data_IF_118894669729
#
_entry.id   IF_118894669729
#
_cell.length_a   1.000
_cell.length_b   1.000
_cell.length_c   1.000
_cell.angle_alpha   90.00
_cell.angle_beta   90.00
_cell.angle_gamma   90.00
#
_symmetry.space_group_name_H-M   'P 1'
#
loop_
_entity.id
_entity.type
_entity.pdbx_description
1 polymer ?
#
# COMPACT_ATOMS: atom_id res chain seq x y z
N UNK A 1 23.87 -17.45 10.57
CA UNK A 1 23.93 -16.37 9.72
C UNK A 1 23.03 -15.28 10.02
N UNK A 2 22.30 -14.19 10.47
CA UNK A 2 21.10 -13.42 11.29
C UNK A 2 20.68 -13.40 9.52
N UNK A 3 19.33 -13.62 9.43
CA UNK A 3 18.34 -13.45 8.45
C UNK A 3 18.08 -11.94 8.56
N UNK A 4 18.20 -11.32 7.11
CA UNK A 4 17.99 -9.80 7.29
C UNK A 4 16.65 -9.37 7.12
N UNK A 5 15.95 -8.54 8.53
CA UNK A 5 14.50 -8.72 8.84
C UNK A 5 14.04 -7.62 7.70
N UNK A 6 13.01 -7.88 6.57
CA UNK A 6 12.64 -7.31 5.68
C UNK A 6 10.97 -7.66 5.47
N UNK A 7 10.61 -6.60 4.72
CA UNK A 7 9.43 -6.96 4.48
C UNK A 7 8.76 -6.27 2.99
N UNK A 8 8.33 -7.11 2.11
CA UNK A 8 7.69 -6.27 0.58
C UNK A 8 5.83 -5.81 1.06
N UNK A 9 5.88 -4.37 0.81
CA UNK A 9 5.22 -3.57 0.47
C UNK A 9 4.67 -3.07 -1.04
N UNK A 10 3.14 -2.54 -0.79
CA UNK A 10 3.04 -2.37 -2.07
C UNK A 10 2.11 -1.02 -1.49
N UNK A 11 2.62 -0.14 -2.41
CA UNK A 11 2.11 1.71 -1.99
C UNK A 11 1.67 2.14 -3.62
N UNK A 12 0.51 2.62 -2.60
CA UNK A 12 0.00 3.06 -4.12
C UNK A 12 -0.92 4.14 -3.77
N UNK A 13 -0.43 5.27 -2.58
CA UNK A 13 -0.96 6.67 -2.55
C UNK A 13 0.53 7.34 -2.23
N UNK A 14 0.26 8.05 -1.20
CA UNK A 14 1.47 8.94 -0.79
C UNK A 14 2.79 8.70 -0.80
N UNK A 15 3.14 6.94 -0.54
CA UNK A 15 4.25 6.39 -0.02
C UNK A 15 5.01 6.65 -1.60
N UNK A 16 4.17 6.51 -3.12
CA UNK A 16 5.01 6.02 -4.26
C UNK A 16 5.85 7.12 -4.59
N UNK A 17 6.65 7.45 -5.64
CA UNK A 17 7.96 7.79 -6.46
C UNK A 17 7.30 9.05 -7.22
N UNK A 18 7.39 9.98 -6.11
CA UNK A 18 6.74 11.55 -6.55
C UNK A 18 5.72 11.77 -5.71
N UNK A 19 5.20 11.26 -4.89
CA UNK A 19 4.22 11.75 -3.72
C UNK A 19 5.04 11.96 -2.68
N UNK A 20 4.20 12.70 -1.86
CA UNK A 20 4.62 13.84 -0.24
C UNK A 20 5.27 12.56 0.61
N UNK A 21 4.62 11.58 0.94
CA UNK A 21 5.20 10.69 1.93
C UNK A 21 6.48 9.48 1.40
N UNK A 22 7.28 10.13 -0.08
CA UNK A 22 8.00 8.78 -0.78
C UNK A 22 8.88 9.05 0.30
N UNK A 23 9.73 10.26 0.92
CA UNK A 23 10.74 10.36 1.57
C UNK A 23 11.00 9.27 2.37
N UNK A 24 9.81 8.85 3.23
CA UNK A 24 9.95 7.48 3.95
C UNK A 24 10.29 6.00 3.48
N UNK A 25 10.70 6.30 2.11
CA UNK A 25 10.90 4.81 1.44
C UNK A 25 12.36 5.31 0.78
N UNK A 26 13.17 6.27 1.19
CA UNK A 26 14.48 6.71 1.12
C UNK A 26 15.63 5.63 1.99
N UNK A 27 16.14 5.39 0.86
CA UNK A 27 17.74 3.95 1.30
C UNK A 27 16.98 2.78 1.04
N UNK A 28 15.71 2.20 1.03
CA UNK A 28 14.70 0.97 0.78
C UNK A 28 14.73 1.07 -0.95
N UNK A 29 14.82 -0.45 -1.03
CA UNK A 29 14.86 -0.98 -2.64
C UNK A 29 13.52 -1.22 -3.32
N UNK A 30 13.73 -0.68 -4.32
CA UNK A 30 12.22 -0.95 -5.23
C UNK A 30 12.65 -1.74 -5.99
N UNK A 31 11.46 -2.40 -5.80
CA UNK A 31 11.19 -3.94 -6.81
C UNK A 31 10.90 -3.69 -8.32
N UNK A 32 10.15 -2.42 -8.01
CA UNK A 32 9.38 -2.16 -9.85
C UNK A 32 8.10 -1.74 -9.28
N UNK A 33 7.44 -1.77 -10.30
CA UNK A 33 6.04 -1.18 -10.62
C UNK A 33 4.92 -2.63 -10.47
N UNK A 34 4.01 -2.73 -9.79
CA UNK A 34 2.97 -3.62 -9.51
C UNK A 34 1.85 -3.26 -9.65
N UNK A 35 0.58 -4.39 -9.96
CA UNK A 35 -0.77 -4.22 -10.45
C UNK A 35 -1.22 -4.85 -9.03
N UNK A 36 -2.39 -4.67 -8.56
CA UNK A 36 -3.04 -5.62 -7.31
C UNK A 36 -4.20 -6.14 -8.40
N UNK A 37 -4.51 -7.29 -7.85
CA UNK A 37 -5.64 -8.58 -8.60
C UNK A 37 -7.10 -7.46 -8.10
N UNK A 38 -7.80 -7.67 -9.40
CA UNK A 38 -9.15 -6.64 -9.09
C UNK A 38 -10.03 -7.10 -8.14
N UNK A 39 -9.60 -6.89 -6.84
CA UNK A 39 -10.21 -7.28 -5.60
C UNK A 39 -10.59 -6.24 -4.43
N UNK A 40 -9.97 -4.76 -5.16
CA UNK A 40 -9.59 -3.65 -4.14
C UNK A 40 -10.52 -2.58 -5.01
N UNK A 41 -10.18 -1.56 -3.95
CA UNK A 41 -10.70 -0.16 -5.03
C UNK A 41 -10.15 0.93 -3.89
N UNK A 42 -9.69 1.94 -4.51
CA UNK A 42 -9.37 2.99 -3.54
C UNK A 42 -10.42 4.19 -3.69
N UNK A 43 -10.67 4.55 -2.12
CA UNK A 43 -11.65 6.09 -2.36
C UNK A 43 -10.69 7.21 -1.68
N UNK A 44 -11.35 8.35 -2.12
CA UNK A 44 -10.71 9.73 -2.15
C UNK A 44 -10.91 9.83 -0.89
N UNK A 45 -9.75 10.28 0.36
CA UNK A 45 -10.07 10.53 2.43
C UNK A 45 -9.73 12.41 1.74
N UNK A 46 -9.60 12.81 1.12
CA UNK A 46 -9.01 14.17 0.96
C UNK A 46 -7.58 14.06 0.58
N UNK A 47 -6.98 13.95 1.39
CA UNK A 47 -4.93 14.92 0.98
C UNK A 47 -4.34 12.95 0.41
N UNK A 48 -5.28 11.84 0.88
CA UNK A 48 -4.47 10.19 0.58
C UNK A 48 -5.80 9.55 0.04
N UNK A 49 -5.61 8.01 0.04
CA UNK A 49 -6.59 7.64 -0.67
C UNK A 49 -6.31 6.15 0.57
N UNK A 50 -7.71 5.84 0.65
CA UNK A 50 -7.82 4.44 1.49
C UNK A 50 -8.21 3.31 0.41
N UNK A 51 -7.75 2.05 0.65
CA UNK A 51 -7.43 1.41 0.14
C UNK A 51 -8.59 -0.02 0.35
N UNK A 52 -9.64 -0.55 0.31
CA UNK A 52 -10.48 -1.16 0.61
C UNK A 52 -10.49 -2.80 -0.01
N UNK A 53 -11.21 -3.81 0.77
CA UNK A 53 -11.60 -5.06 -0.27
C UNK A 53 -12.91 -4.50 -0.77
N UNK A 54 -13.33 -5.07 -2.07
CA UNK A 54 -14.36 -4.97 -2.64
C UNK A 54 -14.84 -6.25 -3.93
N UNK A 55 -15.84 -6.37 -3.64
CA UNK A 55 -16.60 -7.55 -4.51
C UNK A 55 -15.92 -7.04 -5.97
N UNK A 56 -16.12 -6.28 -6.04
CA UNK A 56 -16.38 -5.77 -8.03
C UNK A 56 -15.11 -4.75 -8.10
N UNK A 57 -14.03 -5.36 -7.61
CA UNK A 57 -12.75 -4.41 -7.72
C UNK A 57 -12.05 -4.19 -8.80
N UNK A 58 -11.02 -3.32 -8.53
CA UNK A 58 -9.97 -2.89 -9.91
C UNK A 58 -8.69 -3.65 -9.98
N UNK A 59 -7.67 -3.29 -10.91
CA UNK A 59 -6.48 -3.71 -10.61
C UNK A 59 -5.52 -2.23 -10.33
N UNK A 60 -5.58 -2.13 -8.83
CA UNK A 60 -5.06 -0.80 -8.59
C UNK A 60 -3.65 -1.15 -8.76
N UNK A 61 -3.10 0.03 -8.88
CA UNK A 61 -1.76 0.49 -9.62
C UNK A 61 -0.77 1.08 -8.44
N UNK A 62 0.14 0.30 -8.48
CA UNK A 62 1.31 1.21 -7.67
C UNK A 62 2.82 0.12 -7.73
N UNK A 63 3.67 0.23 -6.48
CA UNK A 63 4.82 -0.10 -6.55
C UNK A 63 5.22 -1.08 -5.38
N UNK A 64 6.39 -2.00 -5.43
CA UNK A 64 6.84 -2.92 -4.71
C UNK A 64 8.33 -2.77 -4.35
N UNK A 65 8.21 -2.44 -2.47
CA UNK A 65 9.56 -2.11 -2.28
C UNK A 65 9.41 -3.15 -0.85
N UNK A 66 11.12 -3.43 -0.76
CA UNK A 66 11.54 -4.26 0.44
C UNK A 66 12.05 -3.27 0.84
N UNK A 67 11.14 -3.45 2.45
CA UNK A 67 11.98 -2.08 3.45
C UNK A 67 12.37 -2.90 4.59
N UNK A 68 13.62 -2.28 5.35
CA UNK A 68 13.56 -2.95 6.65
C UNK A 68 12.94 -2.40 7.41
N UNK A 69 12.90 -3.68 8.80
CA UNK A 69 11.49 -3.55 10.12
C UNK A 69 11.50 -2.31 10.55
N UNK A 70 12.94 -1.48 10.60
CA UNK A 70 12.38 -0.22 10.86
C UNK A 70 11.78 0.89 10.17
N UNK A 71 12.26 0.75 9.02
CA UNK A 71 11.51 1.94 7.83
C UNK A 71 10.04 0.58 7.54
N UNK A 72 9.46 -0.30 7.87
CA UNK A 72 8.03 -0.81 8.00
C UNK A 72 7.06 -0.30 9.38
N UNK A 73 7.72 0.10 10.48
CA UNK A 73 7.22 0.67 11.77
C UNK A 73 6.95 1.93 11.68
N UNK A 74 8.22 2.86 10.82
CA UNK A 74 7.90 4.30 10.23
C UNK A 74 6.49 4.27 9.84
N UNK A 75 6.48 3.28 8.47
CA UNK A 75 5.29 3.78 7.51
C UNK A 75 3.72 3.37 8.13
N UNK A 76 4.09 1.94 9.11
CA UNK A 76 2.67 1.80 9.92
C UNK A 76 2.38 2.89 10.81
N UNK A 77 3.54 3.57 11.36
CA UNK A 77 2.97 4.87 12.25
C UNK A 77 2.26 5.84 11.59
N UNK A 78 3.24 6.68 9.79
CA UNK A 78 2.89 7.13 9.39
C UNK A 78 1.52 6.86 8.30
N UNK A 79 0.73 5.65 8.57
CA UNK A 79 -0.72 5.06 7.82
C UNK A 79 -1.46 5.14 9.21
N UNK A 80 -1.19 5.29 10.41
CA UNK A 80 -1.95 5.71 11.77
C UNK A 80 -2.43 3.79 12.14
N UNK A 81 -1.36 3.10 11.91
CA UNK A 81 -2.38 2.29 12.29
C UNK A 81 -2.68 1.80 13.57
N UNK A 82 -1.62 2.55 14.76
CA UNK A 82 -1.95 2.69 15.82
C UNK A 82 -3.20 2.98 16.60
N UNK A 83 -3.87 4.07 15.79
CA UNK A 83 -4.91 4.92 15.20
C UNK A 83 -6.33 4.10 15.01
N UNK A 84 -5.56 2.86 14.40
CA UNK A 84 -6.91 2.32 13.89
C UNK A 84 -7.28 2.88 12.62
N UNK A 85 -6.51 4.07 12.23
CA UNK A 85 -7.00 4.36 10.45
C UNK A 85 -6.76 3.81 9.49
N UNK A 86 -5.38 2.45 9.09
CA UNK A 86 -4.96 1.46 8.41
C UNK A 86 -4.78 0.06 9.12
N UNK A 87 -4.97 -0.86 8.44
CA UNK A 87 -4.60 -1.97 8.95
C UNK A 87 -3.64 -2.51 8.12
N UNK A 88 -1.99 -2.82 7.95
CA UNK A 88 -1.30 -3.60 7.25
C UNK A 88 -1.56 -5.01 7.01
N UNK A 89 -1.88 -5.69 5.90
CA UNK A 89 -2.13 -6.52 5.70
C UNK A 89 -1.66 -7.39 4.43
N UNK A 90 -1.78 -9.00 3.98
CA UNK A 90 -1.36 -9.54 2.84
C UNK A 90 -2.01 -8.73 2.14
N UNK A 91 -1.79 -8.67 0.40
CA UNK A 91 -2.61 -8.33 -0.51
C UNK A 91 -2.50 -8.78 -1.98
N UNK A 92 -3.02 -9.26 -2.85
CA UNK A 92 -2.63 -10.25 -3.80
C UNK A 92 -2.42 -9.70 -5.20
N UNK A 93 -1.48 -9.52 -5.79
CA UNK A 93 -0.94 -8.58 -6.88
C UNK A 93 -0.82 -10.29 -8.12
N UNK A 94 -1.13 -9.46 -8.86
CA UNK A 94 -0.39 -10.01 -10.87
C UNK A 94 1.23 -10.00 -11.13
N UNK A 95 1.43 -10.78 -11.79
CA UNK A 95 2.33 -10.62 -12.52
C UNK A 95 3.52 -11.34 -11.72
N UNK A 96 4.97 -11.09 -11.69
CA UNK A 96 6.37 -11.51 -10.79
C UNK A 96 5.73 -11.62 -9.53
N UNK A 97 4.98 -10.62 -8.12
CA UNK A 97 5.28 -10.66 -7.25
C UNK A 97 3.80 -11.09 -6.81
N UNK A 98 2.88 -12.54 -7.61
CA UNK A 98 2.19 -13.03 -7.72
C UNK A 98 1.87 -14.04 -6.54
N UNK A 99 3.15 -14.48 -6.32
CA UNK A 99 3.32 -15.22 -5.36
C UNK A 99 3.87 -15.03 -3.71
N UNK A 100 4.39 -13.94 -3.59
CA UNK A 100 5.15 -13.27 -2.96
C UNK A 100 4.21 -12.94 -1.35
N UNK A 101 4.60 -12.83 -0.30
CA UNK A 101 4.33 -12.38 0.55
C UNK A 101 4.30 -10.22 0.59
N UNK A 102 3.46 -10.10 0.18
CA UNK A 102 3.58 -8.28 -0.01
C UNK A 102 1.90 -7.75 0.84
N UNK A 103 2.49 -6.94 1.85
CA UNK A 103 1.55 -6.52 2.57
C UNK A 103 1.43 -4.95 1.51
N UNK A 104 0.41 -4.44 2.24
CA UNK A 104 -0.11 -2.79 1.81
C UNK A 104 -1.43 -2.55 3.32
N UNK A 105 -1.63 -1.53 3.26
CA UNK A 105 -2.35 -0.86 3.99
C UNK A 105 -4.04 -0.35 3.40
N UNK A 106 -4.89 -0.83 4.04
CA UNK A 106 -5.99 -1.02 3.94
C UNK A 106 -6.97 0.12 4.96
N UNK A 107 -8.01 0.36 4.60
CA UNK A 107 -8.35 1.74 5.27
C UNK A 107 -9.75 0.48 6.18
N UNK A 108 -9.87 1.46 7.59
CA UNK A 108 -10.65 0.85 8.22
C UNK A 108 -11.82 1.23 8.50
N UNK A 109 -12.30 2.01 8.19
CA UNK A 109 -13.38 3.24 8.50
C UNK A 109 -13.97 3.20 6.95
N UNK A 110 -15.63 3.53 7.24
CA UNK A 110 -16.74 3.84 6.36
C UNK A 110 -15.96 4.28 5.11
N UNK A 111 -16.48 3.78 3.89
CA UNK A 111 -16.27 4.82 2.56
C UNK A 111 -17.28 5.96 2.08
N UNK A 112 -18.55 5.22 2.76
CA UNK A 112 -19.49 5.50 2.19
C UNK A 112 -19.61 7.13 1.75
N UNK A 113 -20.07 7.82 0.67
CA UNK A 113 -20.31 8.46 -0.01
C UNK A 113 -18.54 9.34 -0.42
N UNK A 114 -17.55 8.83 -0.44
CA UNK A 114 -16.40 9.19 -0.83
C UNK A 114 -16.04 8.90 -2.18
N UNK A 115 -15.45 9.33 -2.52
CA UNK A 115 -15.00 9.38 -4.60
C UNK A 115 -14.05 8.57 -4.69
N UNK A 116 -14.69 7.77 -5.84
CA UNK A 116 -13.64 6.40 -6.32
C UNK A 116 -12.72 6.86 -6.71
N UNK A 117 -11.51 6.63 -6.82
CA UNK A 117 -10.43 7.29 -7.36
C UNK A 117 -9.77 6.43 -8.24
N UNK A 118 -10.81 5.33 -8.84
CA UNK A 118 -10.33 4.23 -9.99
C UNK A 118 -8.82 3.33 -9.62
N UNK A 119 -8.02 3.39 -10.69
CA UNK A 119 -6.92 2.28 -10.26
C UNK A 119 -5.73 2.74 -10.14
N UNK A 120 -5.47 4.31 -9.81
CA UNK A 120 -4.44 4.71 -9.66
C UNK A 120 -4.88 6.28 -9.02
N UNK A 121 -3.88 6.27 -7.83
CA UNK A 121 -3.84 7.50 -7.44
C UNK A 121 -3.27 9.01 -7.82
N UNK A 122 -4.06 9.71 -8.26
CA UNK A 122 -3.27 10.56 -9.13
C UNK A 122 -2.17 11.37 -8.40
#
# INVERSE_FOLDING_TARGET
MPQQLSQRVFVYGSLKRGYVLHALLQGQLCLGKAVAEPLYRMFDLGSYPGLVEWPEGLAIRGEVYQVDFECLRRLDEAEGVDQRLYVRRKISLQGEFESGDVHAWFWLNAVQGLRDCGAEWP
#
